data_IF_949954446507
#
_entry.id   IF_949954446507
#
_cell.length_a   1.000
_cell.length_b   1.000
_cell.length_c   1.000
_cell.angle_alpha   90.00
_cell.angle_beta   90.00
_cell.angle_gamma   90.00
#
_symmetry.space_group_name_H-M   'P 1'
#
loop_
_entity.id
_entity.type
_entity.pdbx_description
1 polymer ?
#
# COMPACT_ATOMS: atom_id res chain seq x y z
N UNK A 1 -3.74 19.01 74.46
CA UNK A 1 -3.30 19.84 73.63
C UNK A 1 -4.93 20.63 73.32
N UNK A 2 -4.61 21.51 73.74
CA UNK A 2 -6.11 22.50 73.24
C UNK A 2 -5.67 23.29 72.08
N UNK A 3 -6.59 22.49 70.73
CA UNK A 3 -6.41 23.58 69.30
C UNK A 3 -7.55 24.79 69.29
N UNK A 4 -7.31 25.25 70.28
CA UNK A 4 -8.25 26.88 70.38
C UNK A 4 -7.90 27.42 69.52
N UNK A 5 -6.30 27.60 68.68
CA UNK A 5 -5.80 28.08 67.80
C UNK A 5 -6.67 27.79 66.38
N UNK A 6 -7.31 26.54 66.23
CA UNK A 6 -8.24 26.31 64.60
C UNK A 6 -9.65 26.53 65.11
N UNK A 7 -10.50 27.49 66.43
CA UNK A 7 -11.55 27.47 66.15
C UNK A 7 -11.76 29.10 66.35
N UNK A 8 -10.67 30.11 65.81
CA UNK A 8 -11.12 31.17 65.78
C UNK A 8 -11.14 31.44 63.85
N UNK A 9 -12.23 32.39 63.66
CA UNK A 9 -13.21 32.50 62.35
C UNK A 9 -11.80 32.95 61.52
N UNK A 10 -11.35 33.84 62.55
CA UNK A 10 -10.09 34.78 61.82
C UNK A 10 -8.99 33.46 61.15
N UNK A 11 -8.56 32.69 61.83
CA UNK A 11 -7.58 31.64 61.16
C UNK A 11 -8.10 30.41 60.06
N UNK A 12 -9.75 29.72 60.30
CA UNK A 12 -9.91 29.24 59.85
C UNK A 12 -10.39 29.86 58.13
N UNK A 13 -10.89 30.84 58.28
CA UNK A 13 -11.55 31.58 56.58
C UNK A 13 -10.04 31.71 56.07
N UNK A 14 -8.74 32.02 56.03
CA UNK A 14 -7.88 31.93 54.99
C UNK A 14 -7.52 30.27 54.88
N UNK A 15 -7.28 29.94 55.44
CA UNK A 15 -6.93 28.31 55.49
C UNK A 15 -7.90 27.58 54.56
N UNK A 16 -9.26 27.96 54.46
CA UNK A 16 -10.51 27.20 53.68
C UNK A 16 -9.93 27.79 52.67
N UNK A 17 -9.73 29.30 52.01
CA UNK A 17 -9.65 30.01 51.05
C UNK A 17 -7.80 29.43 50.15
N UNK A 18 -7.18 29.21 51.35
CA UNK A 18 -5.60 28.38 50.38
C UNK A 18 -5.92 27.13 50.34
N UNK A 19 -7.10 26.73 50.87
CA UNK A 19 -7.51 24.78 49.97
C UNK A 19 -8.06 24.74 49.10
N UNK A 20 -9.10 26.05 49.23
CA UNK A 20 -9.92 26.10 48.01
C UNK A 20 -8.98 26.40 46.66
N UNK A 21 -8.21 27.28 46.85
CA UNK A 21 -7.20 28.12 45.57
C UNK A 21 -6.47 26.28 45.37
N UNK A 22 -5.92 25.58 46.03
CA UNK A 22 -5.08 24.80 45.63
C UNK A 22 -5.93 24.06 45.02
N UNK A 23 -7.40 23.42 45.58
CA UNK A 23 -8.08 22.73 44.78
C UNK A 23 -8.32 23.00 43.57
N UNK A 24 -8.42 24.18 43.39
CA UNK A 24 -8.40 24.57 41.55
C UNK A 24 -7.94 24.16 40.72
N UNK A 25 -6.43 24.86 41.02
CA UNK A 25 -5.16 24.99 40.53
C UNK A 25 -5.00 23.61 40.30
N UNK A 26 -5.30 22.72 41.40
CA UNK A 26 -5.05 20.94 40.69
C UNK A 26 -6.14 20.19 39.78
N UNK A 27 -7.06 20.73 39.70
CA UNK A 27 -8.50 20.77 38.88
C UNK A 27 -7.70 21.28 37.07
N UNK A 28 -7.36 22.39 37.00
CA UNK A 28 -6.33 22.92 36.25
C UNK A 28 -5.18 22.48 35.40
N UNK A 29 -4.65 21.03 36.38
CA UNK A 29 -3.66 20.72 35.87
C UNK A 29 -3.71 19.31 34.57
N UNK A 30 -4.88 18.57 35.27
CA UNK A 30 -5.24 17.69 34.22
C UNK A 30 -5.45 17.67 32.71
N UNK A 31 -6.09 18.76 31.83
CA UNK A 31 -6.37 18.65 31.44
C UNK A 31 -4.99 18.64 29.89
N UNK A 32 -3.79 19.37 30.60
CA UNK A 32 -2.92 18.94 29.34
C UNK A 32 -2.42 18.07 29.33
N UNK A 33 -2.28 17.20 30.68
CA UNK A 33 -1.52 15.50 30.02
C UNK A 33 -2.16 14.92 29.91
N UNK A 34 -4.05 15.06 29.30
CA UNK A 34 -4.65 14.36 28.41
C UNK A 34 -4.51 14.72 26.77
N UNK A 35 -4.26 16.02 26.48
CA UNK A 35 -3.94 16.59 25.67
C UNK A 35 -2.64 16.12 24.84
N UNK A 36 -1.79 16.35 25.27
CA UNK A 36 -0.25 15.53 25.48
C UNK A 36 -0.50 14.47 24.88
N UNK A 37 -0.88 13.12 26.11
CA UNK A 37 -1.16 11.66 25.45
C UNK A 37 -2.01 11.71 24.69
N UNK A 38 -2.73 12.32 23.76
CA UNK A 38 -3.52 12.03 22.63
C UNK A 38 -2.53 12.89 21.61
N UNK A 39 -2.01 13.46 21.52
CA UNK A 39 -0.84 14.23 20.56
C UNK A 39 -0.05 12.60 20.21
N UNK A 40 0.27 12.18 21.45
CA UNK A 40 1.65 11.23 21.56
C UNK A 40 1.37 10.01 20.81
N UNK A 41 -0.22 9.25 21.11
CA UNK A 41 -1.11 8.54 20.36
C UNK A 41 -1.62 8.76 18.90
N UNK A 42 -1.78 9.69 18.87
CA UNK A 42 -2.09 9.72 17.16
C UNK A 42 -0.71 9.77 16.36
N UNK A 43 0.02 10.57 17.09
CA UNK A 43 1.33 10.64 16.18
C UNK A 43 1.90 8.74 16.50
N UNK A 44 2.08 8.42 17.47
CA UNK A 44 2.35 7.02 17.03
C UNK A 44 1.31 6.13 15.99
N UNK A 45 0.42 6.09 16.40
CA UNK A 45 -0.87 5.40 15.25
C UNK A 45 -0.58 6.12 13.81
N UNK A 46 0.01 7.28 13.19
CA UNK A 46 0.21 7.78 12.07
C UNK A 46 1.53 7.04 11.58
N UNK A 47 2.49 7.04 12.62
CA UNK A 47 3.69 6.71 12.39
C UNK A 47 3.35 4.71 11.90
N UNK A 48 2.64 4.06 12.80
CA UNK A 48 2.65 3.15 12.38
C UNK A 48 1.46 2.47 11.11
N UNK A 49 1.01 3.35 10.70
CA UNK A 49 0.04 3.34 9.47
C UNK A 49 1.13 3.30 8.63
N UNK A 50 2.27 4.66 8.16
CA UNK A 50 2.84 4.70 7.51
C UNK A 50 4.01 3.75 7.35
N UNK A 51 4.61 3.00 8.32
CA UNK A 51 5.09 2.13 8.32
C UNK A 51 4.82 0.34 7.68
N UNK A 52 3.63 0.63 8.07
CA UNK A 52 2.10 -0.67 7.10
C UNK A 52 2.08 -0.25 5.83
N UNK A 53 2.06 1.07 5.23
CA UNK A 53 2.06 1.18 3.79
C UNK A 53 3.51 1.08 3.08
N UNK A 54 4.44 1.06 3.60
CA UNK A 54 5.66 0.98 3.02
C UNK A 54 5.75 -0.04 3.04
N UNK A 55 5.76 -0.92 3.93
CA UNK A 55 6.03 -2.43 4.06
C UNK A 55 4.87 -2.92 2.85
N UNK A 56 3.47 -2.60 2.73
CA UNK A 56 2.79 -3.35 1.51
C UNK A 56 3.18 -2.53 0.18
N UNK A 57 3.67 -1.74 0.15
CA UNK A 57 4.59 -0.48 -1.52
C UNK A 57 5.77 -1.41 -1.46
N UNK A 58 6.75 -2.55 -0.74
CA UNK A 58 7.45 -3.15 -0.71
C UNK A 58 7.14 -4.42 -1.13
N UNK A 59 6.53 -5.55 -0.31
CA UNK A 59 5.85 -6.12 -1.02
C UNK A 59 5.39 -5.99 -2.61
N UNK A 60 4.53 -5.21 -2.85
CA UNK A 60 4.31 -4.85 -4.10
C UNK A 60 4.78 -4.98 -5.50
N UNK A 61 5.80 -3.81 -4.64
CA UNK A 61 7.20 -4.04 -5.67
C UNK A 61 7.58 -4.90 -6.18
N UNK A 62 7.98 -5.78 -5.14
CA UNK A 62 8.59 -7.04 -4.89
C UNK A 62 8.03 -7.90 -6.19
N UNK A 63 6.78 -7.94 -5.96
CA UNK A 63 5.72 -8.82 -6.44
C UNK A 63 5.60 -8.24 -8.26
N UNK A 64 5.90 -7.16 -8.35
CA UNK A 64 5.88 -6.92 -9.79
C UNK A 64 7.35 -6.82 -10.66
N UNK A 65 8.49 -7.08 -8.92
CA UNK A 65 9.85 -7.16 -10.11
C UNK A 65 9.87 -8.82 -10.15
N UNK A 66 9.10 -9.58 -9.67
CA UNK A 66 9.14 -10.80 -9.51
C UNK A 66 9.12 -11.61 -10.97
N UNK A 67 9.90 -12.79 -11.09
CA UNK A 67 9.28 -13.63 -12.52
C UNK A 67 7.86 -14.12 -12.72
N UNK A 68 7.23 -14.30 -11.44
CA UNK A 68 6.09 -14.74 -11.67
C UNK A 68 4.55 -13.60 -12.08
N UNK A 69 5.46 -12.45 -11.61
CA UNK A 69 4.80 -11.36 -12.52
C UNK A 69 4.72 -11.14 -14.04
N UNK A 70 6.17 -11.35 -14.68
CA UNK A 70 6.54 -11.40 -15.59
C UNK A 70 6.21 -12.37 -16.52
N UNK A 71 6.20 -13.39 -15.92
CA UNK A 71 5.17 -14.60 -16.54
C UNK A 71 3.83 -14.59 -16.96
N UNK A 72 3.06 -14.27 -15.75
CA UNK A 72 1.73 -14.03 -15.80
C UNK A 72 1.19 -12.60 -16.98
N UNK A 73 2.45 -11.51 -17.35
CA UNK A 73 2.01 -10.79 -18.04
C UNK A 73 2.50 -11.51 -20.08
N UNK A 74 3.27 -12.26 -19.73
CA UNK A 74 3.62 -12.62 -20.87
C UNK A 74 2.68 -13.46 -21.59
N UNK A 75 1.77 -15.00 -20.10
CA UNK A 75 0.81 -14.90 -20.43
C UNK A 75 -0.48 -14.54 -20.93
N UNK A 76 -0.70 -13.13 -20.40
CA UNK A 76 -2.26 -12.47 -20.69
C UNK A 76 -1.45 -11.64 -21.85
N UNK A 77 -0.55 -11.16 -22.36
CA UNK A 77 -0.36 -10.13 -23.11
C UNK A 77 0.46 -11.12 -24.51
N UNK A 78 0.70 -12.08 -25.01
CA UNK A 78 1.52 -12.66 -25.77
C UNK A 78 0.83 -14.10 -25.45
N UNK A 79 0.11 -14.21 -24.92
CA UNK A 79 -0.59 -16.20 -24.94
C UNK A 79 0.55 -16.99 -25.01
N UNK A 80 1.91 -16.33 -24.13
CA UNK A 80 3.00 -17.21 -24.25
C UNK A 80 3.06 -18.16 -23.25
N UNK A 81 3.20 -19.72 -23.70
CA UNK A 81 3.14 -20.65 -22.58
C UNK A 81 4.89 -21.11 -22.08
N UNK A 82 5.00 -21.99 -21.30
CA UNK A 82 6.64 -22.79 -20.35
C UNK A 82 7.11 -23.33 -21.26
N UNK A 83 7.98 -23.39 -21.28
CA UNK A 83 8.51 -25.05 -22.04
C UNK A 83 7.94 -26.32 -21.21
N UNK A 84 7.25 -26.70 -22.29
CA UNK A 84 6.63 -28.21 -21.56
C UNK A 84 5.66 -28.34 -20.95
N UNK A 85 4.49 -27.09 -21.51
CA UNK A 85 3.14 -26.73 -21.12
C UNK A 85 2.55 -27.01 -22.59
N UNK A 86 1.17 -27.97 -22.03
CA UNK A 86 0.59 -28.71 -23.19
C UNK A 86 -0.58 -27.94 -23.50
N UNK A 87 -0.70 -27.30 -24.38
CA UNK A 87 -1.95 -26.67 -24.77
C UNK A 87 -2.74 -26.68 -25.68
N UNK A 88 -4.03 -27.58 -25.06
CA UNK A 88 -5.60 -28.33 -25.76
C UNK A 88 -7.04 -26.57 -26.36
N UNK A 89 -6.68 -26.71 -27.35
CA UNK A 89 -7.58 -25.75 -28.14
C UNK A 89 -8.69 -26.43 -28.98
N UNK A 90 -9.69 -26.22 -27.98
CA UNK A 90 -11.22 -26.75 -27.94
C UNK A 90 -12.00 -25.67 -29.19
N UNK A 91 -12.08 -26.48 -30.37
CA UNK A 91 -13.12 -25.56 -31.54
C UNK A 91 -14.30 -26.05 -31.36
N UNK A 92 -15.34 -25.25 -31.26
CA UNK A 92 -16.23 -25.65 -31.45
C UNK A 92 -16.74 -26.15 -32.71
N UNK A 93 -17.04 -27.54 -33.08
CA UNK A 93 -16.87 -28.51 -34.06
C UNK A 93 -18.04 -28.07 -34.83
N UNK A 94 -17.88 -27.16 -35.67
CA UNK A 94 -18.92 -27.46 -37.77
C UNK A 94 -17.53 -27.55 -38.73
N UNK A 95 -17.34 -29.24 -38.32
CA UNK A 95 -16.75 -29.71 -39.33
C UNK A 95 -15.39 -29.41 -39.80
N UNK A 96 -14.73 -30.69 -39.96
CA UNK A 96 -13.02 -30.73 -40.99
C UNK A 96 -12.07 -30.58 -39.79
N UNK A 97 -11.44 -31.30 -38.96
CA UNK A 97 -9.98 -31.35 -38.07
C UNK A 97 -9.38 -32.56 -38.90
N UNK A 98 -8.48 -32.26 -40.21
CA UNK A 98 -7.23 -32.91 -40.30
C UNK A 98 -5.98 -32.26 -39.48
N UNK A 99 -6.01 -33.28 -38.51
CA UNK A 99 -4.30 -33.01 -37.73
C UNK A 99 -3.39 -33.00 -38.70
N UNK A 100 -2.87 -31.86 -38.59
CA UNK A 100 -1.74 -31.30 -39.12
C UNK A 100 -0.69 -31.37 -38.07
N UNK A 101 0.41 -32.64 -38.07
CA UNK A 101 1.26 -33.27 -38.05
C UNK A 101 2.58 -32.65 -38.53
N UNK A 102 3.38 -31.42 -37.95
CA UNK A 102 4.95 -31.33 -38.19
C UNK A 102 5.39 -31.04 -39.84
N UNK A 103 5.41 -29.78 -40.38
CA UNK A 103 6.28 -29.86 -41.11
C UNK A 103 7.01 -28.27 -41.30
N UNK A 104 8.16 -28.80 -41.30
CA UNK A 104 8.83 -27.13 -41.20
C UNK A 104 8.67 -25.99 -41.93
N UNK A 105 8.41 -24.89 -41.09
CA UNK A 105 7.82 -23.67 -42.17
C UNK A 105 8.85 -23.26 -43.25
N UNK A 106 8.94 -23.20 -44.42
CA UNK A 106 9.73 -22.75 -45.32
C UNK A 106 9.63 -21.63 -45.15
N UNK A 107 10.58 -20.64 -45.47
CA UNK A 107 11.10 -19.35 -45.15
C UNK A 107 10.49 -18.68 -46.66
N UNK A 108 9.39 -18.24 -46.68
CA UNK A 108 9.10 -16.97 -47.48
C UNK A 108 9.24 -15.88 -47.04
N UNK A 109 10.85 -15.40 -47.56
CA UNK A 109 11.19 -13.34 -47.14
C UNK A 109 10.26 -12.95 -47.94
N UNK A 110 9.11 -12.32 -47.03
CA UNK A 110 8.14 -11.09 -47.47
C UNK A 110 9.31 -10.19 -46.88
N UNK A 111 9.49 -8.97 -47.78
CA UNK A 111 10.22 -7.71 -47.87
C UNK A 111 9.77 -7.39 -46.33
N UNK A 112 10.92 -7.33 -45.78
CA UNK A 112 10.87 -6.20 -44.68
C UNK A 112 10.11 -4.29 -44.73
N UNK A 113 9.16 -4.29 -43.80
CA UNK A 113 8.73 -3.12 -44.02
C UNK A 113 9.56 -1.66 -44.12
N UNK A 114 10.81 -1.99 -43.60
CA UNK A 114 11.94 -0.56 -43.99
C UNK A 114 12.47 -0.77 -45.20
N UNK A 115 12.06 -2.08 -46.50
CA UNK A 115 12.29 -2.05 -47.29
C UNK A 115 11.28 -1.31 -48.24
N UNK A 116 9.74 -1.29 -47.61
CA UNK A 116 8.84 -0.84 -48.29
C UNK A 116 9.15 0.71 -48.32
N UNK A 117 9.22 0.98 -47.00
CA UNK A 117 9.44 2.77 -46.93
C UNK A 117 10.45 3.39 -47.04
N UNK A 118 11.68 2.96 -47.50
CA UNK A 118 12.36 3.47 -48.40
C UNK A 118 12.50 3.90 -49.65
N UNK A 119 11.65 2.43 -50.42
CA UNK A 119 11.23 2.91 -52.00
C UNK A 119 10.56 4.30 -52.08
N UNK A 120 9.42 4.46 -50.70
CA UNK A 120 7.97 5.49 -50.80
C UNK A 120 9.17 6.92 -50.56
N UNK A 121 10.32 6.62 -50.02
CA UNK A 121 10.91 8.15 -49.49
C UNK A 121 11.88 8.92 -50.65
N UNK A 122 12.03 7.59 -51.74
CA UNK A 122 13.54 7.58 -52.31
C UNK A 122 13.59 7.52 -54.01
N UNK A 123 11.62 7.64 -54.41
CA UNK A 123 11.23 7.53 -55.52
C UNK A 123 11.26 8.76 -55.99
N UNK A 124 11.74 8.59 -57.49
CA UNK A 124 11.47 10.10 -57.59
C UNK A 124 9.72 10.24 -58.77
#
# INVERSE_FOLDING_TARGET
MNNKLFQSPLLTVPLVLLVGFLAIRLIQINPQRVDLNRKISNLENQLKETEELIQELEENAGYYQSDTYKEMQARLKFDLIKPGEKVIYIYENSSDVEASSSAEPEHKKEKSFFGKLFEYVTGD
#
